data_IF_730271669940
#
_entry.id   IF_730271669940
#
_cell.length_a   1.000
_cell.length_b   1.000
_cell.length_c   1.000
_cell.angle_alpha   90.00
_cell.angle_beta   90.00
_cell.angle_gamma   90.00
#
_symmetry.space_group_name_H-M   'P 1'
#
loop_
_entity.id
_entity.type
_entity.pdbx_description
1 polymer ?
#
# COMPACT_ATOMS: atom_id res chain seq x y z
N UNK A 1 23.80 -11.38 -34.74
CA UNK A 1 23.80 -10.02 -34.23
C UNK A 1 22.90 -9.51 -32.51
N UNK A 2 21.68 -10.71 -32.47
CA UNK A 2 20.98 -10.46 -31.15
C UNK A 2 22.01 -11.82 -30.00
N UNK A 3 23.21 -12.22 -30.12
CA UNK A 3 24.00 -12.66 -28.82
C UNK A 3 24.70 -11.66 -28.10
N UNK A 4 24.52 -11.05 -29.13
CA UNK A 4 25.52 -9.95 -28.29
C UNK A 4 24.82 -8.74 -27.25
N UNK A 5 23.78 -8.68 -27.76
CA UNK A 5 23.20 -8.05 -26.64
C UNK A 5 22.92 -8.65 -25.55
N UNK A 6 21.92 -9.87 -25.54
CA UNK A 6 21.56 -10.65 -24.42
C UNK A 6 22.99 -10.78 -23.28
N UNK A 7 24.11 -10.97 -23.88
CA UNK A 7 25.08 -11.37 -23.48
C UNK A 7 25.66 -10.41 -22.59
N UNK A 8 25.55 -9.12 -23.22
CA UNK A 8 25.51 -7.59 -22.84
C UNK A 8 24.74 -7.14 -21.55
N UNK A 9 23.53 -7.31 -21.73
CA UNK A 9 22.17 -7.27 -20.74
C UNK A 9 22.27 -8.20 -19.76
N UNK A 10 22.92 -9.50 -19.74
CA UNK A 10 23.36 -10.83 -18.52
C UNK A 10 24.27 -10.09 -17.99
N UNK A 11 25.42 -9.53 -18.28
CA UNK A 11 26.73 -9.07 -17.45
C UNK A 11 26.58 -7.52 -16.35
N UNK A 12 25.50 -6.69 -17.09
CA UNK A 12 24.92 -5.58 -16.67
C UNK A 12 24.00 -5.18 -15.86
N UNK A 13 22.84 -6.08 -16.01
CA UNK A 13 21.59 -6.32 -15.14
C UNK A 13 21.93 -6.48 -13.78
N UNK A 14 22.82 -7.61 -12.93
CA UNK A 14 23.32 -7.22 -11.64
C UNK A 14 23.95 -6.22 -11.21
N UNK A 15 24.56 -5.32 -12.03
CA UNK A 15 25.12 -4.37 -11.64
C UNK A 15 24.34 -3.09 -11.44
N UNK A 16 23.42 -3.07 -12.29
CA UNK A 16 22.21 -2.15 -12.18
C UNK A 16 21.89 -2.75 -11.09
N UNK A 17 21.28 -3.94 -10.54
CA UNK A 17 20.45 -3.99 -9.70
C UNK A 17 21.21 -3.61 -8.38
N UNK A 18 22.75 -4.11 -8.53
CA UNK A 18 23.22 -3.62 -6.98
C UNK A 18 23.39 -2.24 -6.80
N UNK A 19 23.70 -1.48 -7.70
CA UNK A 19 23.85 0.10 -7.85
C UNK A 19 22.59 0.66 -7.22
N UNK A 20 21.34 0.21 -7.96
CA UNK A 20 20.08 0.99 -8.17
C UNK A 20 19.01 0.66 -7.03
N UNK A 21 19.27 -0.77 -6.70
CA UNK A 21 18.03 -1.17 -6.06
C UNK A 21 18.10 -0.66 -4.06
N UNK A 22 19.85 -0.24 -3.67
CA UNK A 22 19.37 0.25 -2.35
C UNK A 22 18.91 1.48 -2.00
N UNK A 23 19.00 2.18 -3.36
CA UNK A 23 18.92 3.78 -3.66
C UNK A 23 16.96 3.34 -3.85
N UNK A 24 16.19 2.46 -4.31
CA UNK A 24 14.72 2.01 -4.82
C UNK A 24 14.22 1.97 -3.38
N UNK A 25 14.94 1.40 -2.50
CA UNK A 25 14.76 0.89 -1.04
C UNK A 25 14.57 2.31 -0.20
N UNK A 26 15.36 2.80 -0.21
CA UNK A 26 15.65 4.37 0.35
C UNK A 26 14.56 5.51 -0.11
N UNK A 27 14.32 5.30 -1.70
CA UNK A 27 13.34 6.38 -1.85
C UNK A 27 11.87 5.56 -1.16
N UNK A 28 11.52 4.63 -1.64
CA UNK A 28 10.41 3.46 -0.81
C UNK A 28 10.02 4.44 0.65
N UNK A 29 11.19 3.80 1.25
CA UNK A 29 11.10 4.09 2.71
C UNK A 29 11.10 5.39 3.28
N UNK A 30 11.53 5.95 2.35
CA UNK A 30 11.20 8.27 2.68
C UNK A 30 10.06 8.63 2.08
N UNK A 31 9.04 8.21 1.11
CA UNK A 31 8.28 8.07 0.72
C UNK A 31 6.83 7.46 1.64
N UNK A 32 7.37 6.29 2.46
CA UNK A 32 6.80 5.96 3.22
C UNK A 32 6.48 6.82 4.53
N UNK A 33 7.33 7.49 4.77
CA UNK A 33 8.15 7.94 5.91
C UNK A 33 7.04 9.78 6.15
N UNK A 34 7.30 9.98 4.94
CA UNK A 34 6.47 11.27 4.67
C UNK A 34 4.68 11.23 4.12
N UNK A 35 4.54 10.39 3.79
CA UNK A 35 2.72 9.56 4.01
C UNK A 35 2.61 9.79 5.47
N UNK A 36 3.13 9.40 6.35
CA UNK A 36 3.06 8.52 8.05
C UNK A 36 2.68 10.41 8.42
N UNK A 37 3.85 11.57 8.34
CA UNK A 37 3.70 12.24 8.73
C UNK A 37 2.81 13.36 8.38
N UNK A 38 2.42 13.19 6.93
CA UNK A 38 1.31 13.62 6.32
C UNK A 38 0.06 13.40 6.76
N UNK A 39 -0.16 11.96 7.05
CA UNK A 39 -1.30 11.71 7.68
C UNK A 39 -1.83 12.00 9.15
N UNK A 40 -0.50 12.56 10.01
CA UNK A 40 -0.19 12.65 11.35
C UNK A 40 -0.65 14.49 10.91
N UNK A 41 -0.37 14.88 10.31
CA UNK A 41 -0.82 16.31 10.27
C UNK A 41 -2.40 16.36 10.12
N UNK A 42 -2.84 15.87 9.10
CA UNK A 42 -4.14 15.74 8.66
C UNK A 42 -4.83 15.85 10.09
N UNK A 43 -4.63 14.95 10.70
CA UNK A 43 -5.35 14.40 11.70
C UNK A 43 -5.06 15.17 12.56
N UNK A 44 -4.07 15.66 12.94
CA UNK A 44 -4.23 16.72 13.67
C UNK A 44 -5.02 18.19 13.57
N UNK A 45 -4.63 18.54 12.28
CA UNK A 45 -5.93 19.71 11.73
C UNK A 45 -7.06 19.29 11.90
N UNK A 46 -7.73 17.96 11.72
CA UNK A 46 -8.98 17.83 11.65
C UNK A 46 -9.37 18.02 13.02
N UNK A 47 -8.59 17.41 14.39
CA UNK A 47 -9.11 17.19 15.30
C UNK A 47 -8.78 18.69 16.21
N UNK A 48 -7.91 19.63 15.83
CA UNK A 48 -8.40 20.78 15.76
C UNK A 48 -9.39 21.59 15.49
N UNK A 49 -9.64 21.57 14.02
CA UNK A 49 -11.52 22.22 13.54
C UNK A 49 -12.78 21.69 14.57
N UNK A 50 -12.18 19.86 14.45
CA UNK A 50 -13.43 19.72 15.67
C UNK A 50 -13.25 20.20 16.94
N UNK A 51 -12.21 20.43 17.74
CA UNK A 51 -12.77 20.80 18.86
C UNK A 51 -13.22 22.37 18.95
N UNK A 52 -12.81 23.13 17.82
CA UNK A 52 -13.64 24.19 17.94
C UNK A 52 -15.04 24.05 17.66
N UNK A 53 -15.07 23.00 16.65
CA UNK A 53 -16.93 22.74 16.49
C UNK A 53 -17.10 22.44 17.89
N UNK A 54 -16.76 21.40 18.82
CA UNK A 54 -17.36 20.95 19.89
C UNK A 54 -17.90 21.71 20.71
N UNK A 55 -17.06 22.82 21.16
CA UNK A 55 -17.37 24.05 21.89
C UNK A 55 -18.55 24.52 21.74
N UNK A 56 -18.94 24.76 20.63
CA UNK A 56 -19.89 25.18 20.27
C UNK A 56 -21.92 24.34 20.01
N UNK A 57 -21.28 23.27 20.08
CA UNK A 57 -22.73 22.58 20.06
C UNK A 57 -23.43 22.04 21.09
N UNK A 58 -24.56 22.07 21.44
CA UNK A 58 -25.62 21.94 22.21
C UNK A 58 -25.26 20.24 22.60
N UNK A 59 -25.00 19.76 23.49
CA UNK A 59 -25.17 18.63 24.18
C UNK A 59 -26.39 17.67 23.29
N UNK A 60 -26.00 16.80 23.10
CA UNK A 60 -27.18 15.63 22.52
C UNK A 60 -27.76 15.60 21.15
N UNK A 61 -27.12 14.51 20.17
CA UNK A 61 -27.94 14.13 18.88
C UNK A 61 -26.96 13.46 18.52
N UNK A 62 -26.31 14.14 17.36
CA UNK A 62 -25.28 13.89 16.13
C UNK A 62 -24.29 12.62 16.82
N UNK A 63 -24.11 12.31 15.61
CA UNK A 63 -22.46 11.43 15.75
C UNK A 63 -21.47 12.22 15.74
N UNK A 64 -20.32 11.77 16.30
CA UNK A 64 -19.24 12.57 16.20
C UNK A 64 -17.61 11.60 15.24
N UNK A 65 -17.29 11.88 14.70
CA UNK A 65 -16.38 11.30 13.92
C UNK A 65 -14.78 11.74 14.08
N UNK A 66 -14.14 10.61 14.15
CA UNK A 66 -12.65 10.83 14.65
C UNK A 66 -11.43 9.53 13.67
N UNK A 67 -10.40 10.21 13.45
CA UNK A 67 -9.68 9.27 12.24
C UNK A 67 -8.79 8.78 13.34
N UNK A 68 -8.17 7.48 12.76
CA UNK A 68 -7.25 6.56 13.46
C UNK A 68 -5.78 6.62 12.08
N UNK A 69 -4.78 6.86 12.66
CA UNK A 69 -3.89 6.73 11.26
C UNK A 69 -3.41 5.26 12.20
N UNK A 70 -2.61 4.39 11.09
CA UNK A 70 -1.68 3.26 10.88
C UNK A 70 -0.48 3.03 10.70
N UNK A 71 0.33 3.02 10.93
CA UNK A 71 1.65 2.64 10.52
C UNK A 71 1.33 1.36 9.51
N UNK A 72 1.98 1.56 8.36
CA UNK A 72 1.97 -0.06 7.44
C UNK A 72 3.56 0.51 6.61
N UNK A 73 4.11 -0.84 6.34
CA UNK A 73 5.10 -0.38 4.86
C UNK A 73 5.14 -0.04 4.16
N UNK A 74 3.98 0.68 3.59
CA UNK A 74 3.56 1.45 2.15
C UNK A 74 3.16 2.92 2.98
N UNK A 75 3.20 3.06 4.12
CA UNK A 75 3.30 4.40 4.65
C UNK A 75 1.93 4.76 5.77
N UNK A 76 0.70 5.02 5.42
CA UNK A 76 0.17 4.91 6.18
C UNK A 76 -1.41 4.71 6.66
N UNK A 77 -2.34 3.96 6.89
CA UNK A 77 -3.64 3.34 6.64
C UNK A 77 -4.41 4.19 7.77
N UNK A 78 -5.55 5.03 6.92
CA UNK A 78 -6.37 5.82 7.46
C UNK A 78 -7.66 5.19 7.80
N UNK A 79 -8.60 4.98 9.26
CA UNK A 79 -9.25 4.64 9.60
C UNK A 79 -10.11 5.25 10.21
N UNK A 80 -11.51 5.36 9.56
CA UNK A 80 -12.45 6.55 10.26
C UNK A 80 -13.03 5.92 11.12
N UNK A 81 -13.87 6.26 12.21
CA UNK A 81 -15.04 5.72 13.23
C UNK A 81 -15.58 6.96 13.87
N UNK A 82 -17.02 6.51 14.34
CA UNK A 82 -18.24 7.49 14.85
C UNK A 82 -18.42 7.00 16.16
N UNK A 83 -18.19 7.85 17.47
CA UNK A 83 -19.15 7.47 18.03
C UNK A 83 -20.02 8.93 18.94
N UNK A 84 -21.18 8.23 19.74
CA UNK A 84 -22.08 9.11 20.30
C UNK A 84 -21.88 8.81 21.95
N UNK A 85 -22.24 9.74 22.70
CA UNK A 85 -22.37 9.52 23.64
C UNK A 85 -23.74 10.23 24.20
N UNK A 86 -24.45 8.97 24.68
CA UNK A 86 -25.67 9.21 25.39
C UNK A 86 -25.29 9.21 27.06
N UNK A 87 -24.99 10.15 28.20
CA UNK A 87 -25.69 9.91 29.74
C UNK A 87 -25.02 8.72 30.05
N UNK A 88 -23.77 8.88 30.44
CA UNK A 88 -22.99 7.85 30.90
C UNK A 88 -22.23 6.67 29.73
N UNK A 89 -22.72 6.43 28.89
CA UNK A 89 -22.35 5.60 27.75
C UNK A 89 -22.01 6.01 26.64
N UNK A 90 -20.72 5.75 25.86
CA UNK A 90 -20.03 5.85 24.95
C UNK A 90 -20.43 5.23 23.97
N UNK A 91 -21.44 4.90 22.71
CA UNK A 91 -21.37 4.24 22.11
C UNK A 91 -20.88 4.32 20.81
N UNK A 92 -19.66 3.37 20.62
CA UNK A 92 -18.26 3.57 19.13
C UNK A 92 -19.22 2.83 18.29
N UNK A 93 -19.26 3.75 17.22
CA UNK A 93 -19.05 2.05 15.65
C UNK A 93 -18.16 1.27 15.34
N UNK A 94 -18.17 0.57 14.42
CA UNK A 94 -17.37 0.16 14.10
C UNK A 94 -16.01 0.73 13.32
N UNK A 95 -15.01 0.60 12.80
CA UNK A 95 -13.97 1.60 11.89
C UNK A 95 -14.43 1.36 10.77
N UNK A 96 -14.67 2.20 9.65
CA UNK A 96 -14.68 2.45 8.69
C UNK A 96 -13.42 2.29 7.86
N UNK A 97 -13.25 1.13 7.23
CA UNK A 97 -12.04 1.03 6.59
C UNK A 97 -11.70 1.60 5.04
N UNK A 98 -10.66 2.16 4.63
CA UNK A 98 -10.64 2.36 3.62
C UNK A 98 -9.73 1.69 2.98
N UNK A 99 -9.72 0.23 3.18
CA UNK A 99 -9.11 -0.77 2.05
C UNK A 99 -9.75 -0.85 0.76
N UNK A 100 -9.00 -0.51 -0.47
CA UNK A 100 -9.24 -1.00 -1.92
C UNK A 100 -10.20 0.61 -2.16
N UNK A 101 -10.10 1.77 -1.30
CA UNK A 101 -10.76 2.84 -1.81
C UNK A 101 -9.76 4.39 -1.33
N UNK A 102 -9.39 4.87 -2.63
CA UNK A 102 -8.73 6.17 -2.57
C UNK A 102 -9.44 7.26 -1.89
N UNK A 103 -11.19 6.94 -1.79
CA UNK A 103 -11.75 7.89 -0.86
C UNK A 103 -12.89 7.26 -0.17
N UNK A 104 -13.40 7.41 1.05
CA UNK A 104 -13.94 6.96 2.20
C UNK A 104 -15.63 7.53 1.19
N UNK A 105 -16.64 6.92 0.73
CA UNK A 105 -17.73 7.88 0.15
C UNK A 105 -18.83 8.33 1.45
N UNK A 106 -19.08 9.61 1.42
CA UNK A 106 -19.69 10.26 2.08
C UNK A 106 -20.97 9.65 2.79
N UNK A 107 -21.73 8.58 2.11
CA UNK A 107 -22.93 7.52 2.84
C UNK A 107 -22.37 6.70 4.03
N UNK A 108 -20.92 6.06 3.62
CA UNK A 108 -20.37 5.61 5.01
C UNK A 108 -20.35 6.12 6.62
N UNK A 109 -20.26 7.69 6.56
CA UNK A 109 -20.31 8.54 7.94
C UNK A 109 -21.91 8.83 8.38
N UNK A 110 -22.10 8.35 9.10
CA UNK A 110 -22.77 8.50 10.12
C UNK A 110 -23.60 9.81 10.30
N UNK A 111 -24.23 10.31 10.36
CA UNK A 111 -25.43 11.22 10.31
C UNK A 111 -24.53 12.57 11.67
N UNK A 112 -23.90 13.48 10.95
CA UNK A 112 -23.21 14.36 11.69
C UNK A 112 -24.30 15.83 11.57
N UNK A 113 -23.18 17.01 12.33
CA UNK A 113 -23.43 18.78 11.79
C UNK A 113 -23.21 18.86 10.18
N UNK A 114 -23.60 19.68 10.41
CA UNK A 114 -23.27 20.62 8.44
C UNK A 114 -21.38 20.87 8.97
N UNK A 115 -21.20 21.27 9.82
CA UNK A 115 -19.53 22.23 10.52
C UNK A 115 -18.56 20.77 10.07
N UNK A 116 -19.06 19.29 11.06
CA UNK A 116 -18.85 18.15 11.01
C UNK A 116 -18.40 17.73 9.63
N UNK A 117 -19.45 17.47 9.03
CA UNK A 117 -19.66 17.04 7.71
C UNK A 117 -18.87 17.45 6.63
N UNK A 118 -18.37 19.17 6.83
CA UNK A 118 -16.99 19.86 6.20
C UNK A 118 -15.65 19.51 6.61
N UNK A 119 -15.21 19.55 8.09
CA UNK A 119 -14.44 18.81 8.45
C UNK A 119 -14.22 17.44 7.83
N UNK A 120 -14.65 16.51 8.10
CA UNK A 120 -14.69 15.37 7.36
C UNK A 120 -14.47 15.26 5.83
N UNK A 121 -15.04 16.03 5.04
CA UNK A 121 -14.71 16.47 3.64
C UNK A 121 -13.64 16.43 3.27
N UNK A 122 -12.76 17.91 3.61
CA UNK A 122 -11.73 18.34 3.97
C UNK A 122 -10.56 17.53 4.46
N UNK A 123 -10.69 16.83 5.39
CA UNK A 123 -10.04 15.78 5.91
C UNK A 123 -9.70 14.76 4.52
N UNK A 124 -11.45 14.14 3.80
CA UNK A 124 -11.40 12.71 3.52
C UNK A 124 -10.03 13.58 1.54
N UNK A 125 -10.64 14.78 1.41
CA UNK A 125 -9.71 14.96 0.02
C UNK A 125 -8.11 14.97 0.49
N UNK A 126 -7.77 15.83 1.54
CA UNK A 126 -6.11 15.73 1.86
C UNK A 126 -5.86 14.21 2.14
N UNK A 127 -6.41 13.25 3.03
CA UNK A 127 -6.37 11.44 2.98
C UNK A 127 -6.22 10.88 1.37
N UNK A 128 -7.04 11.37 0.44
CA UNK A 128 -7.23 10.67 -0.89
C UNK A 128 -5.95 10.75 -1.48
N UNK A 129 -5.19 12.70 -1.32
CA UNK A 129 -3.45 12.20 -1.51
C UNK A 129 -2.71 11.41 -0.95
N UNK A 130 -2.72 11.17 0.52
CA UNK A 130 -1.94 9.90 0.70
C UNK A 130 -2.70 9.02 0.76
N UNK A 131 -3.51 8.40 0.49
CA UNK A 131 -3.88 6.82 -0.01
C UNK A 131 -2.97 6.70 -1.60
N UNK A 132 -3.40 7.83 -2.45
CA UNK A 132 -2.63 7.61 -3.69
C UNK A 132 -1.23 7.38 -3.96
N UNK A 133 -0.53 7.91 -2.76
CA UNK A 133 1.05 8.00 -2.29
C UNK A 133 1.18 6.39 -1.96
N UNK A 134 0.40 6.06 -0.82
CA UNK A 134 1.02 4.55 -0.25
C UNK A 134 0.30 3.47 -1.24
N UNK A 135 -0.56 3.68 -2.48
CA UNK A 135 -0.29 2.77 -3.44
C UNK A 135 0.54 3.04 -4.47
N UNK A 136 1.47 4.27 -4.93
CA UNK A 136 2.47 4.36 -5.35
C UNK A 136 3.80 3.23 -4.37
N UNK A 137 3.87 3.73 -3.41
CA UNK A 137 5.06 2.72 -2.07
C UNK A 137 4.35 1.13 -2.60
N UNK A 138 3.05 1.21 -2.17
CA UNK A 138 2.91 -0.40 -2.69
C UNK A 138 3.50 -0.43 -4.01
N UNK A 139 3.39 -0.40 -4.90
CA UNK A 139 3.88 -0.68 -6.23
C UNK A 139 5.69 -0.73 -6.16
N UNK A 140 5.75 0.30 -5.69
CA UNK A 140 7.49 0.12 -5.68
C UNK A 140 8.19 -1.20 -4.25
N UNK A 141 7.25 -1.13 -3.44
CA UNK A 141 7.45 -2.43 -2.62
C UNK A 141 7.43 -3.78 -3.31
N UNK A 142 6.12 -3.68 -4.04
CA UNK A 142 6.01 -5.17 -5.55
C UNK A 142 7.08 -5.43 -5.86
N UNK A 143 7.47 -4.31 -6.71
CA UNK A 143 8.44 -3.98 -7.57
C UNK A 143 10.10 -4.82 -6.97
N UNK A 144 10.20 -3.82 -5.61
CA UNK A 144 11.85 -4.39 -5.32
C UNK A 144 11.14 -5.96 -4.66
N UNK A 145 10.06 -6.48 -4.39
CA UNK A 145 10.19 -8.14 -3.94
C UNK A 145 10.15 -8.89 -5.25
N UNK A 146 9.69 -8.42 -6.02
CA UNK A 146 9.79 -9.11 -7.92
C UNK A 146 10.88 -9.59 -8.44
N UNK A 147 11.67 -8.13 -8.32
CA UNK A 147 12.59 -8.78 -9.16
C UNK A 147 14.22 -9.48 -8.70
N UNK A 148 14.00 -9.40 -7.08
CA UNK A 148 15.11 -10.49 -6.86
C UNK A 148 14.26 -12.05 -6.76
N UNK A 149 12.99 -12.29 -6.68
CA UNK A 149 12.22 -13.48 -7.47
C UNK A 149 12.53 -13.79 -8.78
N UNK A 150 12.57 -13.07 -9.79
CA UNK A 150 13.08 -13.09 -11.23
C UNK A 150 14.58 -13.70 -11.30
N UNK A 151 15.37 -13.08 -10.60
CA UNK A 151 16.65 -13.61 -10.43
C UNK A 151 17.02 -14.88 -9.78
N UNK A 152 16.27 -15.50 -9.42
CA UNK A 152 15.94 -16.70 -8.32
C UNK A 152 15.44 -17.82 -10.05
N UNK A 153 14.72 -17.61 -10.19
CA UNK A 153 13.99 -18.14 -11.52
C UNK A 153 14.76 -18.61 -12.38
N UNK A 154 15.12 -16.93 -12.97
CA UNK A 154 16.63 -17.45 -14.17
C UNK A 154 17.58 -17.93 -13.83
N UNK A 155 18.16 -18.06 -12.86
CA UNK A 155 19.68 -18.62 -11.98
C UNK A 155 19.12 -20.55 -11.87
N UNK A 156 17.61 -20.81 -11.47
CA UNK A 156 17.32 -22.13 -11.77
C UNK A 156 17.08 -22.91 -12.81
N UNK A 157 16.24 -21.89 -13.83
CA UNK A 157 16.12 -22.29 -15.78
C UNK A 157 17.45 -22.41 -16.46
N UNK A 158 18.57 -21.74 -15.87
CA UNK A 158 19.84 -22.03 -16.35
C UNK A 158 21.05 -23.17 -15.44
N UNK A 159 20.26 -23.44 -14.73
CA UNK A 159 20.78 -24.60 -13.92
C UNK A 159 20.32 -26.05 -14.83
N UNK A 160 18.36 -25.65 -14.56
CA UNK A 160 17.97 -26.75 -15.57
C UNK A 160 18.35 -26.92 -16.89
N UNK A 161 18.93 -25.56 -17.74
CA UNK A 161 19.06 -26.18 -19.43
C UNK A 161 20.67 -26.77 -18.94
N UNK A 162 21.20 -26.62 -18.32
CA UNK A 162 22.67 -27.74 -18.86
C UNK A 162 22.02 -29.11 -18.71
N UNK A 163 21.11 -29.67 -18.37
CA UNK A 163 20.89 -31.28 -17.96
C UNK A 163 20.07 -31.59 -19.01
N UNK A 164 19.06 -30.52 -20.05
CA UNK A 164 18.16 -30.61 -21.07
C UNK A 164 19.30 -30.85 -22.61
N UNK A 165 19.11 -31.72 -23.56
CA UNK A 165 19.33 -31.44 -25.19
C UNK A 165 18.83 -30.82 -25.75
N UNK A 166 19.21 -29.73 -26.56
CA UNK A 166 18.96 -28.97 -27.44
C UNK A 166 17.80 -28.83 -27.58
N UNK A 167 17.49 -30.54 -28.09
CA UNK A 167 16.43 -30.99 -29.46
C UNK A 167 14.89 -31.07 -28.41
N UNK A 168 15.14 -31.55 -26.69
CA UNK A 168 13.59 -31.07 -25.83
C UNK A 168 13.39 -29.67 -25.75
N UNK A 169 13.63 -28.94 -25.98
CA UNK A 169 13.95 -27.09 -25.30
C UNK A 169 12.95 -26.30 -26.44
N UNK A 170 13.23 -27.14 -27.82
CA UNK A 170 11.97 -26.76 -29.33
C UNK A 170 10.59 -27.20 -28.94
N UNK A 171 9.83 -27.59 -28.29
CA UNK A 171 8.73 -28.32 -28.06
C UNK A 171 8.39 -27.10 -26.98
N UNK A 172 8.60 -26.46 -25.92
CA UNK A 172 8.10 -26.11 -24.66
C UNK A 172 7.76 -24.42 -25.19
N UNK A 173 7.19 -24.22 -26.19
CA UNK A 173 6.83 -22.75 -26.56
C UNK A 173 5.63 -22.38 -25.74
N UNK A 174 5.70 -22.87 -24.59
CA UNK A 174 4.14 -22.23 -23.99
C UNK A 174 5.59 -21.75 -22.38
N UNK A 175 5.10 -20.69 -22.11
CA UNK A 175 4.98 -20.53 -20.71
C UNK A 175 4.68 -20.89 -19.35
N UNK A 176 4.83 -22.02 -19.37
CA UNK A 176 4.58 -22.88 -18.18
C UNK A 176 5.92 -23.51 -17.08
N UNK A 177 5.92 -23.35 -15.85
CA UNK A 177 7.12 -24.07 -15.40
C UNK A 177 6.77 -25.89 -15.65
N UNK A 178 7.34 -26.48 -16.74
CA UNK A 178 7.20 -27.63 -16.63
C UNK A 178 8.02 -28.48 -15.32
N UNK A 179 7.17 -28.23 -14.16
CA UNK A 179 7.29 -28.97 -12.93
C UNK A 179 6.55 -29.98 -12.90
N UNK A 180 6.77 -31.53 -12.66
CA UNK A 180 6.34 -32.72 -12.65
C UNK A 180 5.38 -32.47 -11.13
N UNK A 181 5.37 -31.57 -10.43
CA UNK A 181 5.14 -31.16 -9.31
C UNK A 181 4.80 -30.22 -9.22
N UNK A 182 3.34 -29.73 -8.76
CA UNK A 182 3.48 -28.37 -8.26
C UNK A 182 4.04 -27.52 -7.52
N UNK A 183 4.63 -26.48 -8.10
CA UNK A 183 5.79 -25.75 -7.22
C UNK A 183 5.27 -25.42 -5.84
N UNK A 184 4.90 -25.86 -4.87
CA UNK A 184 4.50 -26.10 -3.38
C UNK A 184 5.68 -24.85 -2.55
N UNK A 185 6.42 -24.82 -2.98
CA UNK A 185 7.88 -23.83 -2.58
C UNK A 185 7.64 -22.57 -2.41
N UNK A 186 6.74 -21.85 -2.65
CA UNK A 186 6.29 -20.51 -2.43
C UNK A 186 5.54 -20.10 -1.59
N UNK A 187 6.72 -20.21 -0.79
CA UNK A 187 6.16 -19.38 0.91
C UNK A 187 5.62 -20.37 1.92
N UNK A 188 6.59 -20.70 2.92
CA UNK A 188 6.43 -20.45 4.37
C UNK A 188 7.39 -19.19 5.01
N UNK A 189 6.37 -18.55 5.49
CA UNK A 189 6.55 -18.03 6.50
C UNK A 189 8.42 -17.17 6.83
#
# INVERSE_FOLDING_TARGET
MADNRESQLGRELPKLIERDFPYLRDVRDSLAALAREEASNIQYTYRKAREEYQKNIKKGGAWVHDVRIKDTVSGAYVEWFAYKGRYGDQCYSEGIRSEGLLRIPASKFKKCSAAESRAIKDAEDAFEKVRKLCQHVSKISEALNSIPQMRLIGDHCKRERKRLKWEDIMVADNFSCDCDEPCTDCITY
#
